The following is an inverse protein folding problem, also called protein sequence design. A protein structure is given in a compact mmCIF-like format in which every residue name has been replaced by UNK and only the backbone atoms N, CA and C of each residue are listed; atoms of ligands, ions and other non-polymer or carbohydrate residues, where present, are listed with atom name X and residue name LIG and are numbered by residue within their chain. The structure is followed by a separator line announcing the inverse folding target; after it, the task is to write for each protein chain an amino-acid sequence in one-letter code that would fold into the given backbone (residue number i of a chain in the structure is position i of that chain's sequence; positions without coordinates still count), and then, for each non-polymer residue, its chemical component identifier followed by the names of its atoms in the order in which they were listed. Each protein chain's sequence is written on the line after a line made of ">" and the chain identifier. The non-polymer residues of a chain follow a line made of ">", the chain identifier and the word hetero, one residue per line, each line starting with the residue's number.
data_IF_494551953118
#
_entry.id   IF_494551953118
#
_cell.length_a   1.000
_cell.length_b   1.000
_cell.length_c   1.000
_cell.angle_alpha   90.00
_cell.angle_beta   90.00
_cell.angle_gamma   90.00
#
_symmetry.space_group_name_H-M   'P 1'
#
loop_
_entity.id
_entity.type
_entity.pdbx_description
1 polymer ?
#
# COMPACT_ATOMS: atom_id res chain seq x y z
N UNK A 1 22.29 -11.66 -7.57
CA UNK A 1 21.04 -10.90 -7.56
C UNK A 1 21.06 -9.91 -7.61
N UNK A 2 20.62 -8.79 -8.92
CA UNK A 2 20.91 -7.73 -9.02
C UNK A 2 18.93 -7.44 -9.26
N UNK A 3 18.79 -6.46 -8.75
CA UNK A 3 17.27 -5.90 -8.26
C UNK A 3 17.14 -4.47 -8.20
N UNK A 4 16.44 -3.97 -9.02
CA UNK A 4 15.46 -2.64 -9.31
C UNK A 4 14.19 -2.85 -8.43
N UNK A 5 14.20 -2.09 -7.20
CA UNK A 5 13.24 -1.52 -6.55
C UNK A 5 12.75 0.16 -6.63
N UNK A 6 11.71 0.26 -7.53
CA UNK A 6 10.57 1.49 -7.46
C UNK A 6 10.20 1.53 -6.06
N UNK A 7 9.98 2.87 -5.69
CA UNK A 7 8.79 3.22 -3.91
C UNK A 7 9.78 3.04 -3.10
N UNK A 8 11.23 2.97 -3.08
CA UNK A 8 12.09 2.52 -1.80
C UNK A 8 11.92 3.58 -0.60
N UNK A 9 11.37 4.50 -1.01
CA UNK A 9 11.24 5.93 0.39
C UNK A 9 9.70 5.48 0.52
N UNK A 10 9.03 4.46 -0.14
CA UNK A 10 7.70 4.89 0.04
C UNK A 10 7.41 3.77 1.68
N UNK A 11 5.77 3.79 1.78
CA UNK A 11 5.41 2.55 3.36
C UNK A 11 5.96 0.94 3.01
N UNK A 12 5.82 0.87 1.92
CA UNK A 12 6.26 -0.64 1.35
C UNK A 12 7.68 -0.95 1.25
N UNK A 13 7.74 -0.28 0.03
CA UNK A 13 8.93 -0.05 -0.25
C UNK A 13 10.05 0.03 0.39
N UNK A 14 10.26 0.67 1.65
CA UNK A 14 11.25 0.81 2.65
C UNK A 14 11.66 -0.08 3.51
N UNK A 15 10.32 -1.11 3.36
CA UNK A 15 10.12 -2.36 3.99
C UNK A 15 10.36 -3.75 3.36
N UNK A 16 10.05 -3.84 2.05
CA UNK A 16 10.44 -4.57 0.61
C UNK A 16 12.10 -4.15 1.09
N UNK A 17 12.71 -3.31 1.01
CA UNK A 17 14.19 -2.86 0.80
C UNK A 17 14.67 -3.60 2.24
N UNK A 18 14.22 -3.44 3.39
CA UNK A 18 15.28 -4.04 4.78
C UNK A 18 14.52 -5.71 4.83
N UNK A 19 13.51 -6.19 4.11
CA UNK A 19 13.28 -7.53 4.26
C UNK A 19 14.43 -8.10 3.02
N UNK A 20 14.35 -7.64 1.81
CA UNK A 20 15.71 -8.04 0.87
C UNK A 20 16.94 -8.03 1.62
N UNK A 21 17.44 -7.43 2.62
CA UNK A 21 18.86 -7.43 3.11
C UNK A 21 18.75 -8.63 4.42
N UNK A 22 17.38 -8.38 5.19
CA UNK A 22 17.29 -9.34 6.56
C UNK A 22 17.23 -10.66 5.99
N UNK A 23 16.81 -11.16 4.80
CA UNK A 23 16.29 -12.43 4.60
C UNK A 23 17.03 -12.83 3.20
N UNK A 24 17.87 -12.15 2.54
CA UNK A 24 18.72 -12.53 1.24
C UNK A 24 20.03 -11.80 1.60
N UNK A 25 20.54 -11.25 2.30
CA UNK A 25 21.73 -10.30 2.27
C UNK A 25 22.86 -11.02 1.40
N UNK A 26 23.01 -12.49 2.09
CA UNK A 26 24.38 -13.32 1.54
C UNK A 26 24.09 -13.42 -0.53
N UNK A 27 22.73 -13.15 -0.98
CA UNK A 27 22.87 -13.62 -2.57
C UNK A 27 22.60 -12.18 -2.95
N UNK A 28 22.32 -11.20 -2.40
CA UNK A 28 21.75 -10.01 -3.17
C UNK A 28 23.74 -9.18 -3.28
N UNK A 29 23.86 -8.95 -4.77
CA UNK A 29 24.90 -8.25 -5.52
C UNK A 29 24.51 -6.88 -5.25
N UNK A 30 23.37 -6.41 -5.79
CA UNK A 30 23.10 -5.03 -5.88
C UNK A 30 22.03 -4.84 -6.27
N UNK A 31 21.44 -3.63 -5.56
CA UNK A 31 20.02 -2.74 -5.38
C UNK A 31 20.13 -1.83 -5.77
N UNK A 32 19.60 -1.28 -7.12
CA UNK A 32 19.36 -0.05 -7.92
C UNK A 32 17.63 0.68 -7.28
N UNK A 33 18.00 1.72 -6.87
CA UNK A 33 16.94 2.28 -6.13
C UNK A 33 16.69 3.66 -6.89
N UNK A 34 15.62 3.44 -7.90
CA UNK A 34 15.54 5.17 -8.34
C UNK A 34 14.30 6.05 -7.44
N UNK A 35 14.90 7.13 -7.20
CA UNK A 35 14.62 7.87 -6.13
C UNK A 35 14.28 9.53 -6.79
N UNK A 36 12.89 9.72 -6.82
CA UNK A 36 12.54 11.49 -6.77
C UNK A 36 12.99 12.08 -5.79
N UNK A 37 14.10 13.78 -6.24
CA UNK A 37 14.32 14.35 -5.13
C UNK A 37 13.28 14.91 -4.79
N UNK A 38 13.35 15.40 -3.89
CA UNK A 38 11.79 15.99 -3.01
C UNK A 38 12.56 17.62 -1.95
N UNK A 39 11.84 18.27 -2.21
CA UNK A 39 12.15 19.41 -1.24
C UNK A 39 13.53 19.77 -1.78
N UNK A 40 14.24 19.95 -0.41
CA UNK A 40 16.15 20.55 -0.88
C UNK A 40 16.69 19.33 -0.95
N UNK A 41 16.12 18.26 -0.79
CA UNK A 41 17.30 16.44 -0.42
C UNK A 41 16.99 16.12 -1.81
N UNK A 42 18.31 15.50 -1.85
CA UNK A 42 18.81 14.71 -2.93
C UNK A 42 18.46 13.33 -2.82
N UNK A 43 18.06 12.21 -3.88
CA UNK A 43 17.82 11.57 -3.99
C UNK A 43 18.73 10.22 -2.74
N UNK A 44 20.12 10.30 -2.90
CA UNK A 44 21.13 9.31 -2.18
C UNK A 44 20.89 10.24 -0.45
N UNK A 45 20.64 11.07 0.15
CA UNK A 45 20.28 11.70 1.05
C UNK A 45 18.73 11.35 1.58
N UNK A 46 17.86 11.39 0.85
CA UNK A 46 16.51 10.42 1.17
C UNK A 46 16.64 9.44 1.72
N UNK A 47 17.59 8.37 0.72
CA UNK A 47 17.60 6.77 1.20
C UNK A 47 19.14 6.38 2.55
N UNK A 48 19.68 7.36 2.48
CA UNK A 48 20.57 7.82 3.40
C UNK A 48 19.84 8.10 5.13
N UNK A 49 18.74 8.93 5.04
CA UNK A 49 17.65 9.54 6.14
C UNK A 49 17.31 8.61 6.47
N UNK A 50 16.71 7.23 5.20
CA UNK A 50 15.16 6.44 5.62
C UNK A 50 16.46 5.17 6.48
N UNK A 51 18.07 5.21 5.87
CA UNK A 51 18.41 3.92 6.77
C UNK A 51 18.73 3.92 7.98
N UNK A 52 19.57 5.53 8.22
CA UNK A 52 19.77 5.94 9.58
C UNK A 52 18.36 6.29 10.41
N UNK A 53 17.23 5.82 9.79
CA UNK A 53 16.25 6.70 10.94
C UNK A 53 16.05 5.72 12.29
N UNK A 54 15.13 6.05 13.50
CA UNK A 54 15.19 5.10 14.54
C UNK A 54 13.94 4.03 13.94
N UNK A 55 13.85 4.49 13.32
CA UNK A 55 12.49 3.65 12.52
C UNK A 55 13.15 1.86 11.98
N UNK A 56 14.52 2.57 11.43
CA UNK A 56 15.09 1.18 10.82
C UNK A 56 15.09 -0.26 11.71
N UNK A 57 14.98 -1.17 11.13
CA UNK A 57 15.75 -2.62 12.17
C UNK A 57 16.78 -2.61 12.58
N UNK A 58 16.78 -3.31 13.68
CA UNK A 58 18.39 -3.52 13.98
C UNK A 58 19.42 -3.92 13.21
N UNK A 59 19.06 -5.27 12.66
CA UNK A 59 19.77 -5.55 11.27
C UNK A 59 20.22 -4.73 10.43
N UNK A 60 19.27 -3.61 9.79
CA UNK A 60 19.65 -2.61 8.58
C UNK A 60 20.73 -1.70 9.83
N UNK A 61 20.71 -1.17 10.42
CA UNK A 61 21.63 -0.27 11.69
C UNK A 61 23.02 -1.05 11.33
N UNK A 62 23.07 -2.60 11.88
CA UNK A 62 24.12 -3.11 12.13
C UNK A 62 24.60 -3.93 11.11
N UNK A 63 24.05 -3.41 10.31
CA UNK A 63 24.68 -4.03 8.60
C UNK A 63 25.32 -2.70 7.62
N UNK A 64 25.11 -1.40 8.46
CA UNK A 64 24.61 -0.62 6.92
C UNK A 64 26.05 -0.24 6.27
N UNK A 65 26.72 -0.08 6.38
CA UNK A 65 28.11 -0.14 5.67
C UNK A 65 27.83 -1.20 4.43
N UNK A 66 27.88 -2.45 4.67
CA UNK A 66 27.86 -3.20 3.63
C UNK A 66 26.76 -3.23 2.96
N UNK A 67 25.50 -2.62 4.02
CA UNK A 67 23.96 -2.01 3.18
C UNK A 67 24.28 -1.26 1.89
N UNK A 68 24.95 -0.03 2.45
CA UNK A 68 25.28 1.10 1.39
C UNK A 68 25.78 0.48 0.03
N UNK A 69 27.00 -0.10 0.42
CA UNK A 69 28.26 -0.58 -0.57
C UNK A 69 27.08 -1.15 -1.82
N UNK A 70 25.95 -2.23 -1.55
CA UNK A 70 25.30 -2.85 -2.42
C UNK A 70 24.09 -2.05 -2.71
N UNK A 71 24.01 -1.23 -2.69
CA UNK A 71 23.06 0.31 -3.02
C UNK A 71 23.50 0.92 -4.08
N UNK A 72 22.73 0.86 -5.53
CA UNK A 72 23.21 2.16 -6.21
C UNK A 72 21.43 3.17 -6.32
N UNK A 73 21.90 4.05 -5.51
CA UNK A 73 20.96 5.19 -6.06
C UNK A 73 20.64 5.65 -7.15
N UNK A 74 19.95 5.77 -7.74
CA UNK A 74 19.24 6.64 -9.42
C UNK A 74 18.68 7.30 -8.96
N UNK A 75 18.39 8.88 -9.96
CA UNK A 75 17.91 9.32 -10.40
C UNK A 75 16.38 9.24 -10.87
N UNK A 76 15.08 9.35 -10.45
CA UNK A 76 14.09 8.38 -10.79
C UNK A 76 14.05 9.26 -12.26
N UNK A 77 14.68 10.13 -12.81
CA UNK A 77 14.43 10.67 -14.14
C UNK A 77 14.81 9.93 -14.95
N UNK A 78 16.20 8.93 -14.74
CA UNK A 78 16.81 8.09 -15.78
C UNK A 78 16.28 6.98 -15.55
N UNK A 79 14.83 6.99 -15.16
CA UNK A 79 14.42 5.24 -14.86
C UNK A 79 13.89 4.79 -16.19
N UNK A 80 13.30 5.47 -17.22
CA UNK A 80 13.33 4.90 -18.36
C UNK A 80 14.17 4.87 -19.17
N UNK A 81 15.78 5.17 -18.85
CA UNK A 81 16.96 4.92 -19.63
C UNK A 81 17.56 3.60 -19.20
N UNK A 82 16.54 2.12 -19.05
CA UNK A 82 17.95 1.65 -18.50
C UNK A 82 19.26 0.66 -18.94
N UNK A 83 19.60 1.51 -20.43
CA UNK A 83 21.04 1.78 -20.83
C UNK A 83 21.90 1.60 -19.82
N UNK A 84 21.79 3.39 -19.58
CA UNK A 84 22.36 4.28 -19.42
C UNK A 84 22.62 3.59 -17.31
N UNK A 85 21.69 3.41 -16.93
CA UNK A 85 21.72 2.92 -15.48
C UNK A 85 22.29 1.50 -15.03
N UNK A 86 22.29 0.64 -16.08
CA UNK A 86 22.50 -0.92 -15.97
C UNK A 86 23.93 -1.47 -17.06
N UNK A 87 23.85 -0.43 -17.93
CA UNK A 87 25.59 -0.82 -18.66
C UNK A 87 25.72 -2.04 -19.13
N UNK A 88 24.08 -2.05 -19.96
CA UNK A 88 23.97 -3.49 -20.75
C UNK A 88 24.04 -4.91 -19.59
N UNK A 89 23.99 -4.77 -18.63
CA UNK A 89 23.95 -6.22 -17.31
C UNK A 89 22.12 -6.52 -17.69
N UNK A 90 22.12 -7.46 -17.04
CA UNK A 90 20.84 -8.31 -16.88
C UNK A 90 20.35 -8.11 -15.29
N UNK A 91 19.22 -7.78 -14.86
CA UNK A 91 18.84 -7.89 -13.43
C UNK A 91 17.60 -9.13 -13.20
N UNK A 92 17.88 -9.93 -11.97
CA UNK A 92 17.23 -11.06 -12.01
C UNK A 92 15.49 -10.38 -11.54
N UNK A 93 15.21 -9.29 -10.88
CA UNK A 93 14.20 -9.02 -10.21
C UNK A 93 13.88 -7.21 -11.02
N UNK A 94 12.49 -6.86 -11.04
CA UNK A 94 12.42 -5.78 -11.19
C UNK A 94 11.09 -5.37 -9.98
N UNK A 95 11.43 -4.84 -9.21
CA UNK A 95 9.86 -5.00 -8.03
C UNK A 95 9.19 -3.42 -8.12
N UNK A 96 8.56 -3.27 -8.64
CA UNK A 96 7.89 -2.22 -8.93
C UNK A 96 6.72 -1.67 -7.98
N UNK A 97 7.25 -0.73 -6.88
CA UNK A 97 6.18 -0.69 -6.05
C UNK A 97 5.75 0.90 -5.81
N UNK A 98 6.58 1.13 -6.55
CA UNK A 98 6.09 2.76 -6.18
C UNK A 98 4.49 3.04 -7.20
N UNK A 99 3.93 3.81 -6.54
CA UNK A 99 2.38 3.71 -7.12
C UNK A 99 1.95 5.40 -6.23
N UNK A 100 0.92 6.29 -7.12
CA UNK A 100 0.05 6.86 -6.71
C UNK A 100 -0.83 6.38 -5.65
N UNK A 101 -0.93 6.20 -4.83
CA UNK A 101 -2.30 6.53 -3.65
C UNK A 101 -3.23 7.74 -3.75
N UNK A 102 -4.41 7.94 -4.62
CA UNK A 102 -5.11 8.72 -4.39
C UNK A 102 -6.64 8.62 -4.58
N UNK A 103 -7.24 8.11 -3.72
CA UNK A 103 -8.58 7.65 -3.65
C UNK A 103 -9.84 8.46 -4.03
N UNK A 104 -9.16 9.57 -5.30
CA UNK A 104 -10.47 10.34 -5.74
C UNK A 104 -11.11 9.64 -6.87
N UNK A 105 -12.36 10.23 -6.60
CA UNK A 105 -13.30 10.17 -7.19
C UNK A 105 -13.51 10.59 -8.50
N UNK A 106 -13.07 12.29 -8.58
CA UNK A 106 -13.50 13.23 -9.26
C UNK A 106 -12.87 12.88 -10.41
N UNK A 107 -13.52 13.64 -11.44
CA UNK A 107 -13.31 13.22 -13.29
C UNK A 107 -11.34 13.86 -13.62
N UNK A 108 -11.81 14.96 -13.04
CA UNK A 108 -10.18 15.47 -12.97
C UNK A 108 -9.08 15.40 -12.14
N UNK A 109 -8.88 13.98 -11.49
CA UNK A 109 -8.14 13.07 -10.35
C UNK A 109 -7.71 12.11 -11.46
N UNK A 110 -8.29 11.45 -12.52
CA UNK A 110 -9.02 10.45 -13.50
C UNK A 110 -7.18 10.06 -14.19
N UNK A 111 -7.19 11.60 -15.30
CA UNK A 111 -5.68 11.53 -15.58
C UNK A 111 -4.62 11.12 -15.21
N UNK A 112 -4.06 11.89 -13.79
CA UNK A 112 -2.90 11.68 -13.33
C UNK A 112 -3.07 10.72 -12.62
N UNK A 113 -4.19 9.87 -12.17
CA UNK A 113 -3.98 8.55 -11.30
C UNK A 113 -3.82 7.62 -12.44
N UNK A 114 -4.08 7.69 -13.69
CA UNK A 114 -3.91 6.64 -14.97
C UNK A 114 -2.91 6.75 -15.21
N UNK A 115 -1.78 7.90 -15.07
CA UNK A 115 -0.27 8.53 -15.75
C UNK A 115 0.56 7.83 -15.05
N UNK A 116 0.08 8.25 -13.32
CA UNK A 116 1.34 8.05 -12.41
C UNK A 116 1.43 6.21 -11.91
N UNK A 117 -0.13 5.78 -12.56
CA UNK A 117 0.03 4.35 -11.99
C UNK A 117 0.15 3.19 -13.18
N UNK A 118 -0.88 3.48 -14.15
CA UNK A 118 -0.79 2.85 -15.58
C UNK A 118 0.04 3.00 -16.69
N UNK A 119 0.47 4.77 -17.23
CA UNK A 119 0.77 4.66 -18.24
C UNK A 119 2.67 4.34 -17.80
N UNK A 120 3.35 4.83 -16.59
CA UNK A 120 4.33 4.40 -16.25
C UNK A 120 4.79 3.27 -15.76
N UNK A 121 3.74 2.16 -15.51
CA UNK A 121 4.06 0.97 -15.39
C UNK A 121 4.24 0.30 -16.42
N UNK A 122 3.46 0.53 -17.38
CA UNK A 122 3.84 0.42 -19.11
C UNK A 122 5.09 0.78 -19.35
N UNK A 123 5.53 1.96 -19.32
CA UNK A 123 6.69 2.59 -19.87
C UNK A 123 8.00 1.92 -19.19
N UNK A 124 7.78 1.80 -17.73
CA UNK A 124 8.74 0.92 -17.29
C UNK A 124 9.05 -0.82 -17.53
N UNK A 125 7.85 -1.35 -17.73
CA UNK A 125 8.04 -2.79 -18.21
C UNK A 125 8.46 -2.95 -19.72
N UNK A 126 8.41 -2.20 -20.05
CA UNK A 126 8.50 -2.17 -21.71
C UNK A 126 9.59 -1.83 -21.71
N UNK A 127 10.41 -0.71 -21.37
CA UNK A 127 12.02 -0.39 -21.16
C UNK A 127 12.99 -1.78 -20.47
N UNK A 128 12.34 -2.17 -19.85
CA UNK A 128 13.03 -3.23 -18.81
C UNK A 128 12.94 -4.50 -19.34
N UNK A 129 12.14 -4.90 -20.56
CA UNK A 129 11.80 -5.96 -21.02
C UNK A 129 13.19 -6.87 -21.04
N UNK A 130 13.82 -6.16 -22.41
CA UNK A 130 15.36 -6.84 -22.69
C UNK A 130 16.33 -6.51 -21.57
N UNK A 131 16.17 -6.44 -20.24
CA UNK A 131 17.34 -6.26 -18.97
C UNK A 131 16.76 -7.14 -17.74
N UNK A 132 15.77 -7.86 -17.48
CA UNK A 132 14.92 -8.26 -16.67
C UNK A 132 14.63 -9.67 -17.17
N UNK A 133 14.65 -10.56 -15.93
CA UNK A 133 14.32 -12.17 -15.82
C UNK A 133 13.07 -12.32 -15.37
N UNK A 134 12.80 -11.42 -14.32
CA UNK A 134 11.06 -11.11 -13.85
C UNK A 134 10.21 -9.89 -13.54
N UNK A 135 9.20 -9.69 -13.83
CA UNK A 135 8.75 -8.94 -12.88
C UNK A 135 7.39 -8.68 -12.34
N UNK A 136 7.86 -8.21 -10.99
CA UNK A 136 7.25 -8.28 -9.60
C UNK A 136 6.49 -7.08 -9.50
N UNK A 137 5.32 -6.85 -9.72
CA UNK A 137 4.27 -5.54 -9.27
C UNK A 137 3.64 -5.53 -8.16
N UNK A 138 3.79 -4.85 -7.56
CA UNK A 138 3.11 -4.27 -6.07
C UNK A 138 2.02 -3.45 -6.62
N UNK A 139 0.60 -4.30 -6.65
CA UNK A 139 -1.11 -3.94 -6.58
C UNK A 139 -1.64 -3.93 -5.61
N UNK A 140 -2.68 -3.71 -5.32
CA UNK A 140 -3.84 -3.57 -4.06
C UNK A 140 -4.48 -4.58 -4.29
N UNK A 141 -5.05 -5.57 -3.43
CA UNK A 141 -6.09 -6.29 -2.99
C UNK A 141 -7.40 -5.56 -3.73
N UNK A 142 -7.64 -4.33 -3.60
CA UNK A 142 -8.82 -3.30 -3.90
C UNK A 142 -8.84 -3.22 -5.68
N UNK A 143 -7.71 -3.39 -6.37
CA UNK A 143 -7.68 -3.77 -7.95
C UNK A 143 -8.91 -4.19 -8.30
N UNK A 144 -9.49 -5.51 -7.58
CA UNK A 144 -10.40 -6.45 -7.82
C UNK A 144 -11.97 -5.40 -8.30
N UNK A 145 -11.99 -4.13 -7.35
CA UNK A 145 -13.16 -3.51 -7.36
C UNK A 145 -14.42 -4.05 -6.42
N UNK A 146 -15.31 -3.46 -6.53
CA UNK A 146 -17.03 -3.81 -5.55
C UNK A 146 -17.35 -5.20 -6.16
N UNK A 147 -17.00 -6.30 -5.83
CA UNK A 147 -17.62 -7.44 -6.34
C UNK A 147 -18.10 -8.58 -5.72
N UNK A 148 -17.57 -8.09 -3.64
CA UNK A 148 -18.20 -9.17 -3.37
C UNK A 148 -17.79 -10.38 -3.20
N UNK A 149 -18.30 -11.32 -2.34
CA UNK A 149 -18.00 -12.55 -2.35
C UNK A 149 -16.88 -13.03 -1.82
N UNK A 150 -16.34 -15.11 -1.57
CA UNK A 150 -15.03 -14.78 -1.64
C UNK A 150 -14.09 -14.86 -2.97
N UNK A 151 -12.77 -14.27 -2.53
CA UNK A 151 -11.86 -13.97 -3.60
C UNK A 151 -10.60 -14.69 -3.18
N UNK A 152 -10.49 -15.11 -4.67
CA UNK A 152 -9.22 -16.00 -4.40
C UNK A 152 -7.96 -15.15 -5.07
N UNK A 153 -6.69 -15.95 -5.76
CA UNK A 153 -5.75 -15.08 -6.20
C UNK A 153 -5.75 -14.60 -7.69
N UNK A 154 -6.88 -15.48 -8.35
CA UNK A 154 -7.38 -15.26 -9.58
C UNK A 154 -8.79 -14.47 -9.69
N UNK A 155 -9.21 -13.43 -9.39
CA UNK A 155 -10.37 -12.81 -9.71
C UNK A 155 -10.78 -12.33 -11.24
N UNK A 156 -9.78 -12.60 -11.89
CA UNK A 156 -10.24 -12.32 -13.87
C UNK A 156 -11.39 -11.80 -14.00
N UNK A 157 -11.88 -13.78 -13.44
CA UNK A 157 -13.19 -14.28 -14.26
C UNK A 157 -14.80 -13.72 -13.43
N UNK A 158 -14.15 -12.83 -11.83
CA UNK A 158 -15.06 -12.40 -11.54
C UNK A 158 -15.29 -11.10 -11.20
N UNK A 159 -14.34 -10.43 -12.08
CA UNK A 159 -14.29 -8.61 -11.86
C UNK A 159 -15.47 -8.01 -12.64
N UNK A 160 -16.37 -7.42 -12.88
CA UNK A 160 -17.29 -6.66 -13.03
C UNK A 160 -17.37 -5.37 -13.80
N UNK A 161 -15.72 -4.58 -14.14
CA UNK A 161 -15.42 -3.14 -14.03
C UNK A 161 -15.89 -2.15 -13.08
N UNK A 162 -16.53 -2.74 -11.85
CA UNK A 162 -17.13 -1.68 -11.00
C UNK A 162 -15.84 -1.54 -9.84
N UNK A 163 -14.93 -0.40 -9.93
CA UNK A 163 -14.49 0.50 -8.81
C UNK A 163 -15.12 1.62 -8.26
N UNK A 164 -14.66 1.35 -7.04
CA UNK A 164 -14.46 2.51 -6.00
C UNK A 164 -14.08 3.74 -6.27
N UNK A 165 -13.30 3.92 -6.80
CA UNK A 165 -12.11 4.84 -7.36
C UNK A 165 -11.23 5.08 -8.58
N UNK A 166 -10.76 5.98 -9.11
CA UNK A 166 -9.65 5.76 -9.99
C UNK A 166 -8.71 5.33 -9.76
N UNK A 167 -8.27 5.18 -8.72
CA UNK A 167 -7.20 3.96 -8.15
C UNK A 167 -6.65 2.86 -8.61
N UNK A 168 -8.11 2.31 -8.48
CA UNK A 168 -8.35 0.59 -8.00
C UNK A 168 -8.34 0.54 -9.61
N UNK A 169 -9.07 1.45 -10.53
CA UNK A 169 -9.27 0.79 -11.99
C UNK A 169 -8.04 1.25 -12.56
N UNK A 170 -6.98 2.23 -11.98
CA UNK A 170 -6.00 2.14 -13.03
C UNK A 170 -4.83 1.32 -12.48
N UNK A 171 -4.97 0.48 -11.10
CA UNK A 171 -4.00 -0.44 -10.83
C UNK A 171 -4.67 -2.17 -11.26
N UNK A 172 -5.91 -2.19 -11.51
CA UNK A 172 -6.51 -3.28 -11.93
C UNK A 172 -5.96 -2.88 -13.84
N UNK A 173 -6.33 -1.66 -14.68
CA UNK A 173 -5.17 -1.45 -16.11
C UNK A 173 -3.94 -2.42 -16.16
N UNK A 174 -3.21 -1.67 -15.01
CA UNK A 174 -1.68 -2.19 -14.99
C UNK A 174 -1.47 -3.89 -15.01
N UNK A 175 -2.45 -4.32 -13.96
CA UNK A 175 -2.30 -5.51 -13.64
C UNK A 175 -2.57 -6.68 -15.34
N UNK A 176 -3.73 -6.24 -15.72
CA UNK A 176 -4.30 -6.70 -17.35
C UNK A 176 -3.14 -6.40 -18.06
N UNK A 177 -2.43 -5.25 -18.43
CA UNK A 177 -1.62 -4.90 -19.83
C UNK A 177 0.05 -5.75 -19.10
N UNK A 178 0.43 -5.45 -17.57
CA UNK A 178 1.61 -6.82 -17.69
C UNK A 178 1.11 -8.55 -17.82
N UNK A 179 -0.08 -9.01 -17.72
CA UNK A 179 -0.32 -10.12 -17.62
C UNK A 179 -0.22 -10.53 -19.08
N UNK A 180 -0.53 -9.65 -20.15
CA UNK A 180 -0.97 -9.53 -21.77
C UNK A 180 0.94 -9.83 -21.56
N UNK A 181 1.23 -8.42 -21.53
CA UNK A 181 2.85 -8.30 -22.21
C UNK A 181 3.69 -9.37 -21.71
N UNK A 182 3.62 -9.92 -20.30
CA UNK A 182 4.56 -11.02 -19.64
C UNK A 182 4.53 -12.31 -20.11
N UNK A 183 3.04 -12.52 -21.01
CA UNK A 183 3.26 -14.05 -21.44
C UNK A 183 3.75 -13.82 -23.24
N UNK A 184 3.34 -12.16 -23.92
CA UNK A 184 3.81 -11.75 -25.15
C UNK A 184 5.56 -11.78 -25.13
N UNK A 185 6.41 -11.17 -24.18
CA UNK A 185 7.29 -11.10 -24.12
C UNK A 185 8.42 -12.43 -23.84
N UNK A 186 7.45 -13.38 -23.31
CA UNK A 186 8.64 -14.57 -22.13
C UNK A 186 8.80 -14.13 -20.93
N UNK A 187 8.19 -13.05 -20.12
CA UNK A 187 8.48 -12.34 -19.19
C UNK A 187 7.64 -12.96 -17.96
N UNK A 188 8.49 -14.00 -17.09
CA UNK A 188 7.54 -13.96 -15.87
C UNK A 188 7.19 -12.80 -14.92
N UNK A 189 5.89 -12.55 -14.80
CA UNK A 189 5.08 -12.00 -14.39
C UNK A 189 4.19 -11.98 -12.86
N UNK A 190 4.69 -10.99 -11.94
CA UNK A 190 4.30 -11.44 -10.82
C UNK A 190 2.93 -10.62 -9.75
N UNK A 191 1.98 -10.68 -9.52
CA UNK A 191 1.00 -9.35 -9.20
C UNK A 191 0.77 -10.03 -7.53
N UNK A 192 1.28 -9.14 -6.68
CA UNK A 192 1.48 -9.39 -5.42
C UNK A 192 0.19 -7.57 -4.96
N UNK A 193 -0.50 -8.24 -3.98
CA UNK A 193 -2.00 -7.66 -3.98
C UNK A 193 -1.80 -6.95 -1.90
N UNK A 194 -1.26 -6.17 -1.78
CA UNK A 194 -1.62 -6.18 0.09
C UNK A 194 -2.87 -5.12 -0.02
N UNK A 195 -3.72 -5.83 1.49
CA UNK A 195 -4.68 -5.22 1.44
C UNK A 195 -4.32 -3.32 1.92
N UNK A 196 -4.87 -2.76 2.79
CA UNK A 196 -4.48 -1.37 3.74
C UNK A 196 -3.95 -1.82 4.85
N UNK A 197 -2.30 -0.92 4.24
CA UNK A 197 -1.31 -1.17 5.07
C UNK A 197 -1.72 -0.81 6.51
N UNK A 198 -1.31 -1.66 7.43
CA UNK A 198 -1.16 -1.29 8.93
C UNK A 198 0.40 -0.93 9.31
N UNK A 199 0.69 -0.53 10.49
CA UNK A 199 1.93 -0.62 11.34
C UNK A 199 2.64 -1.80 11.45
N UNK A 200 4.16 -1.75 11.56
CA UNK A 200 4.97 -3.00 11.67
C UNK A 200 4.05 -3.95 13.12
N UNK A 201 4.08 -5.30 13.09
CA UNK A 201 3.55 -6.16 13.51
C UNK A 201 4.93 -7.04 14.25
N UNK A 202 6.01 -6.94 13.88
CA UNK A 202 7.33 -7.46 14.19
C UNK A 202 8.50 -6.86 14.19
N UNK A 203 8.76 -5.63 13.62
CA UNK A 203 9.64 -5.12 13.39
C UNK A 203 9.66 -3.74 14.30
N UNK A 204 10.50 -3.88 15.27
CA UNK A 204 10.20 -1.85 15.96
C UNK A 204 10.68 -1.00 15.10
N UNK A 205 10.42 0.21 15.75
CA UNK A 205 8.77 0.06 16.98
C UNK A 205 7.69 -0.51 16.43
N UNK A 206 7.14 -1.30 16.91
CA UNK A 206 5.61 -1.59 16.91
C UNK A 206 4.64 -0.85 16.35
N UNK A 207 3.73 -0.81 15.60
CA UNK A 207 2.99 -0.23 14.85
C UNK A 207 3.65 0.82 13.97
N UNK A 208 4.58 1.20 13.89
CA UNK A 208 5.23 1.95 13.11
C UNK A 208 4.77 1.84 11.46
N UNK A 209 4.34 2.78 10.83
CA UNK A 209 3.95 3.50 9.19
C UNK A 209 4.55 4.95 9.22
N UNK A 210 5.15 4.49 7.92
CA UNK A 210 5.88 5.87 7.32
C UNK A 210 4.32 7.45 6.93
N UNK A 211 3.27 6.80 7.15
CA UNK A 211 2.15 7.47 6.05
C UNK A 211 0.69 7.03 6.84
N UNK A 212 0.05 7.89 6.66
CA UNK A 212 -1.22 7.99 7.42
C UNK A 212 -2.44 8.00 6.52
N UNK A 213 -2.63 6.67 5.95
CA UNK A 213 -3.78 7.14 4.51
C UNK A 213 -4.76 5.92 5.81
N UNK A 214 -6.02 6.22 4.46
CA UNK A 214 -7.62 5.29 4.66
C UNK A 214 -7.79 5.70 6.03
N UNK A 215 -7.41 4.28 7.01
CA UNK A 215 -8.59 4.66 8.59
C UNK A 215 -7.83 5.26 9.34
N UNK A 216 -6.66 5.87 9.07
CA UNK A 216 -5.66 7.25 9.75
C UNK A 216 -5.96 7.68 9.45
N UNK A 217 -6.89 8.50 8.13
CA UNK A 217 -6.93 9.81 7.71
C UNK A 217 -8.65 10.10 8.58
N UNK A 218 -9.12 8.71 8.44
CA UNK A 218 -10.61 9.11 9.57
C UNK A 218 -10.06 9.32 10.86
N UNK A 219 -9.43 8.71 11.54
CA UNK A 219 -8.37 8.84 13.35
C UNK A 219 -7.85 10.13 13.16
N UNK A 220 -6.70 10.76 11.77
CA UNK A 220 -6.74 12.27 11.94
C UNK A 220 -7.68 13.48 12.01
N UNK A 221 -8.42 13.30 11.06
CA UNK A 221 -9.61 14.06 10.98
C UNK A 221 -10.15 14.56 12.16
N UNK A 222 -10.54 13.18 12.90
CA UNK A 222 -11.28 13.68 14.43
C UNK A 222 -10.29 13.84 15.32
N UNK A 223 -9.28 13.46 15.18
CA UNK A 223 -8.18 13.67 16.41
C UNK A 223 -7.58 15.42 16.12
N UNK A 224 -8.30 15.97 15.25
CA UNK A 224 -8.03 17.35 14.84
C UNK A 224 -9.20 17.92 14.74
N UNK A 225 -10.37 17.69 14.96
CA UNK A 225 -11.57 18.49 14.90
C UNK A 225 -11.54 19.05 16.10
N UNK A 226 -12.41 20.81 16.37
CA UNK A 226 -12.44 21.40 17.71
C UNK A 226 -13.75 21.42 17.99
N UNK A 227 -15.18 20.75 17.20
CA UNK A 227 -15.86 20.27 16.97
C UNK A 227 -16.65 19.62 17.57
N UNK A 228 -17.52 19.59 18.76
CA UNK A 228 -18.11 17.91 19.33
C UNK A 228 -19.43 17.81 18.73
N UNK A 229 -19.83 18.57 17.81
CA UNK A 229 -21.32 18.00 16.66
C UNK A 229 -21.34 16.80 16.08
N UNK A 230 -23.17 16.45 16.47
CA UNK A 230 -22.92 15.39 16.34
C UNK A 230 -22.78 15.05 14.91
N UNK A 231 -21.99 13.75 14.86
CA UNK A 231 -21.69 13.07 13.16
C UNK A 231 -22.30 11.70 12.63
N UNK A 232 -22.96 11.59 12.03
CA UNK A 232 -23.36 10.42 11.59
C UNK A 232 -22.15 9.46 10.43
N UNK A 233 -22.07 8.65 10.70
CA UNK A 233 -21.03 7.39 9.95
C UNK A 233 -22.13 6.64 8.75
N UNK A 234 -22.48 7.21 7.54
CA UNK A 234 -22.69 5.82 6.81
C UNK A 234 -22.16 4.66 6.42
N UNK A 235 -22.59 3.89 6.82
CA UNK A 235 -21.73 2.28 6.99
C UNK A 235 -22.84 0.83 7.11
N UNK A 236 -22.93 -0.09 6.98
CA UNK A 236 -23.45 -0.61 7.13
C UNK A 236 -22.96 -2.04 8.32
N UNK A 237 -24.21 -3.11 8.33
CA UNK A 237 -23.19 -3.93 9.46
C UNK A 237 -22.43 -5.06 9.14
N UNK A 238 -21.96 -5.52 7.94
CA UNK A 238 -21.62 -6.09 7.52
C UNK A 238 -20.42 -5.98 6.22
N UNK A 239 -20.40 -4.60 6.08
CA UNK A 239 -19.02 -3.88 6.01
C UNK A 239 -17.57 -4.33 6.33
N UNK A 240 -16.76 -4.45 5.77
CA UNK A 240 -15.70 -4.83 6.66
C UNK A 240 -14.19 -3.87 5.85
N UNK A 241 -12.85 -3.84 7.22
CA UNK A 241 -12.12 -3.17 6.30
C UNK A 241 -10.78 -4.59 6.40
N UNK A 242 -10.18 -4.77 5.49
CA UNK A 242 -9.06 -5.45 5.41
C UNK A 242 -7.41 -4.76 6.09
N UNK A 243 -6.58 -4.80 7.06
CA UNK A 243 -5.47 -4.66 7.35
C UNK A 243 -4.24 -5.56 7.59
N UNK A 244 -3.29 -5.63 6.67
CA UNK A 244 -1.91 -6.16 6.74
C UNK A 244 -1.02 -5.37 7.51
N UNK A 245 -0.08 -5.77 8.13
CA UNK A 245 1.10 -5.36 9.01
C UNK A 245 1.82 -5.24 7.18
N UNK A 246 2.47 -4.29 7.59
CA UNK A 246 3.02 -3.45 6.81
C UNK A 246 5.02 -4.59 6.51
N UNK A 247 5.26 -4.75 7.51
CA UNK A 247 6.25 -5.52 7.83
C UNK A 247 6.52 -6.70 6.94
N UNK A 248 4.63 -6.93 7.84
CA UNK A 248 4.57 -8.73 7.07
C UNK A 248 4.49 -8.68 5.77
N UNK A 249 3.59 -8.12 5.32
CA UNK A 249 3.50 -7.51 3.64
C UNK A 249 4.85 -7.63 3.18
N UNK A 250 5.77 -6.71 3.26
CA UNK A 250 7.05 -7.04 2.49
C UNK A 250 7.74 -8.16 2.73
N UNK A 251 7.52 -8.86 4.08
CA UNK A 251 8.44 -10.13 4.22
C UNK A 251 7.84 -11.51 3.20
N UNK A 252 6.62 -11.27 3.24
CA UNK A 252 5.87 -12.35 1.68
C UNK A 252 6.26 -11.94 0.91
N UNK A 253 6.55 -10.77 0.11
CA UNK A 253 7.04 -10.09 -0.94
C UNK A 253 8.12 -10.23 -1.35
N UNK A 254 9.14 -10.35 -0.60
CA UNK A 254 10.51 -10.85 -0.73
C UNK A 254 10.58 -12.89 -0.78
N UNK A 255 10.12 -13.54 0.12
CA UNK A 255 9.69 -14.72 -0.11
C UNK A 255 8.87 -15.38 -1.58
N UNK A 256 8.15 -14.18 -1.71
CA UNK A 256 6.93 -14.86 -3.05
C UNK A 256 7.60 -15.04 -4.38
N UNK A 257 8.80 -13.62 -4.23
CA UNK A 257 9.18 -12.87 -5.83
C UNK A 257 10.07 -14.15 -6.25
N UNK A 258 10.48 -15.25 -5.48
CA UNK A 258 11.53 -16.64 -6.12
C UNK A 258 10.85 -17.54 -6.03
N UNK A 259 9.34 -17.20 -6.27
CA UNK A 259 8.22 -18.47 -6.45
C UNK A 259 7.51 -18.41 -8.09
N UNK A 260 7.14 -19.26 -8.33
CA UNK A 260 6.19 -19.31 -9.41
C UNK A 260 4.80 -19.39 -9.70
N UNK A 261 4.33 -18.14 -8.24
CA UNK A 261 3.06 -18.17 -8.14
C UNK A 261 3.39 -16.49 -9.03
N UNK A 262 2.13 -16.95 -9.53
CA UNK A 262 1.69 -15.56 -10.79
C UNK A 262 0.69 -14.38 -10.23
N UNK A 263 -0.18 -14.59 -9.04
CA UNK A 263 -1.02 -13.80 -8.48
C UNK A 263 -0.85 -14.12 -7.23
N UNK A 264 -1.00 -13.20 -6.02
CA UNK A 264 -1.24 -13.17 -4.88
C UNK A 264 -1.40 -12.03 -3.89
N UNK A 265 -3.30 -12.36 -3.32
CA UNK A 265 -3.71 -11.29 -2.26
C UNK A 265 -3.17 -11.69 -0.89
N UNK A 266 -2.23 -10.65 -0.29
CA UNK A 266 -1.52 -10.29 0.95
C UNK A 266 -2.58 -9.71 2.04
N UNK A 267 -3.55 -10.34 2.32
CA UNK A 267 -4.42 -10.08 3.01
C UNK A 267 -5.10 -11.01 4.32
N UNK A 268 -6.10 -10.45 5.10
CA UNK A 268 -6.36 -11.84 5.98
C UNK A 268 -7.76 -12.18 5.67
N UNK A 269 -7.91 -13.42 5.89
CA UNK A 269 -9.08 -14.06 5.74
C UNK A 269 -10.55 -14.01 6.07
N UNK A 270 -10.47 -12.56 6.77
CA UNK A 270 -11.43 -12.18 7.60
C UNK A 270 -10.88 -10.42 7.85
N UNK A 271 -11.87 -9.22 7.87
CA UNK A 271 -11.75 -8.09 7.74
C UNK A 271 -12.22 -7.60 9.24
N UNK A 272 -11.78 -6.41 9.65
CA UNK A 272 -12.00 -5.88 10.77
C UNK A 272 -13.84 -5.19 10.61
N UNK A 273 -14.31 -5.98 11.33
CA UNK A 273 -15.77 -5.14 11.30
C UNK A 273 -15.80 -3.17 11.21
N UNK A 274 -16.46 -2.69 10.67
CA UNK A 274 -15.70 -1.24 10.42
C UNK A 274 -16.83 -0.34 11.46
N UNK A 275 -17.96 -0.65 11.82
CA UNK A 275 -18.47 -0.29 12.95
C UNK A 275 -18.01 -0.16 14.31
N UNK A 276 -17.64 -1.93 14.58
CA UNK A 276 -16.35 -1.69 16.19
C UNK A 276 -15.28 -1.18 15.71
N UNK A 277 -14.29 -1.02 14.65
CA UNK A 277 -13.46 -0.46 14.55
C UNK A 277 -13.67 0.69 14.40
N UNK A 278 -14.45 1.48 13.93
CA UNK A 278 -14.66 3.32 14.09
C UNK A 278 -14.82 3.44 15.55
N UNK A 279 -15.62 2.54 15.82
CA UNK A 279 -15.74 3.08 17.23
C UNK A 279 -15.08 2.88 18.49
N UNK A 280 -13.87 2.63 18.00
CA UNK A 280 -12.82 2.21 18.26
C UNK A 280 -11.75 3.77 18.32
N UNK A 281 -11.76 3.73 16.91
CA UNK A 281 -10.68 4.96 16.49
C UNK A 281 -11.62 6.35 17.09
N UNK A 282 -12.66 6.07 17.38
CA UNK A 282 -13.52 7.06 18.03
C UNK A 282 -13.29 7.71 19.29
N UNK A 283 -12.98 6.15 19.79
CA UNK A 283 -12.45 6.21 21.52
C UNK A 283 -10.97 6.63 21.64
N UNK A 284 -10.30 6.34 20.75
CA UNK A 284 -8.65 6.56 20.96
C UNK A 284 -8.39 8.39 20.66
N UNK A 285 -9.04 8.81 19.73
CA UNK A 285 -8.85 10.41 19.36
C UNK A 285 -9.96 10.76 20.12
N UNK A 286 -10.58 10.63 21.40
CA UNK A 286 -11.46 11.26 22.27
C UNK A 286 -12.49 11.86 21.75
N UNK A 287 -13.30 11.60 21.05
CA UNK A 287 -14.71 11.67 20.15
C UNK A 287 -15.77 11.10 20.18
N UNK A 288 -16.79 11.68 21.11
CA UNK A 288 -17.69 10.79 21.86
C UNK A 288 -18.99 11.27 21.09
N UNK A 289 -19.12 12.14 20.31
CA UNK A 289 -20.81 12.69 19.45
C UNK A 289 -20.93 12.00 18.10
N UNK A 290 -20.95 10.91 17.92
CA UNK A 290 -21.11 9.98 16.38
C UNK A 290 -22.51 9.28 16.88
N UNK A 291 -22.74 8.65 15.88
CA UNK A 291 -24.15 7.35 15.24
C UNK A 291 -23.50 6.96 14.25
N UNK A 292 -24.06 6.07 13.83
CA UNK A 292 -24.12 5.02 12.59
C UNK A 292 -25.23 4.93 11.84
N UNK A 293 -25.29 4.90 10.95
CA UNK A 293 -26.42 4.68 9.68
C UNK A 293 -26.36 3.97 8.44
N UNK A 294 -27.58 3.64 7.80
CA UNK A 294 -27.41 2.54 6.91
C UNK A 294 -27.48 4.12 5.64
N UNK A 295 -28.25 4.99 5.96
CA UNK A 295 -28.94 6.02 5.22
C UNK A 295 -27.49 6.71 4.13
N UNK A 296 -27.73 7.10 3.24
CA UNK A 296 -26.44 7.58 2.34
C UNK A 296 -26.62 9.07 2.65
N UNK A 297 -25.27 10.08 3.40
CA UNK A 297 -25.75 11.39 3.67
C UNK A 297 -24.37 11.90 2.37
N UNK A 298 -25.10 13.30 2.11
CA UNK A 298 -24.31 13.74 1.02
C UNK A 298 -25.46 15.02 0.85
N UNK A 299 -25.02 16.01 0.14
CA UNK A 299 -25.73 17.42 -0.07
C UNK A 299 -27.57 17.14 -0.61
N UNK A 300 -27.67 15.95 -0.86
CA UNK A 300 -29.15 15.89 -1.09
C UNK A 300 -30.04 15.38 -0.09
N UNK A 301 -29.56 14.81 0.72
CA UNK A 301 -29.92 13.95 1.91
C UNK A 301 -30.20 14.85 3.23
N UNK A 302 -29.41 15.79 3.21
CA UNK A 302 -28.64 16.70 4.35
C UNK A 302 -28.23 16.16 5.05
N UNK A 303 -27.35 17.36 5.66
CA UNK A 303 -26.31 17.17 6.87
C UNK A 303 -27.03 17.64 8.09
N UNK A 304 -26.44 17.07 9.27
CA UNK A 304 -27.21 17.48 10.83
C UNK A 304 -26.24 18.50 11.19
N UNK A 305 -24.86 18.62 10.91
CA UNK A 305 -23.85 19.74 11.54
C UNK A 305 -23.05 20.52 10.36
N UNK A 306 -22.30 21.30 10.62
CA UNK A 306 -21.15 21.56 10.03
C UNK A 306 -20.17 21.09 10.07
N UNK A 307 -19.81 20.16 10.87
CA UNK A 307 -18.66 19.02 10.91
C UNK A 307 -19.11 17.44 10.54
N UNK A 308 -20.15 17.47 10.42
CA UNK A 308 -20.86 16.57 9.10
C UNK A 308 -20.99 16.81 7.90
N UNK A 309 -21.10 17.74 7.50
CA UNK A 309 -20.75 18.79 6.22
C UNK A 309 -19.35 18.93 5.79
N UNK A 310 -18.65 19.00 6.62
CA UNK A 310 -17.20 19.12 6.20
C UNK A 310 -16.35 17.96 6.12
N UNK A 311 -16.78 16.66 6.85
CA UNK A 311 -16.37 15.71 7.07
C UNK A 311 -16.82 14.90 5.04
N UNK A 312 -18.22 14.34 5.21
CA UNK A 312 -18.70 14.14 3.92
C UNK A 312 -17.88 14.72 2.69
N UNK A 313 -17.93 16.26 2.96
CA UNK A 313 -17.44 17.24 1.39
C UNK A 313 -15.73 16.98 1.52
N UNK A 314 -14.63 16.74 2.59
CA UNK A 314 -13.42 16.31 2.48
C UNK A 314 -13.03 15.09 2.34
N UNK A 315 -12.54 14.50 3.43
CA UNK A 315 -12.38 12.92 4.23
C UNK A 315 -13.10 11.66 3.41
N UNK A 316 -14.36 12.16 3.89
CA UNK A 316 -15.48 11.41 3.64
C UNK A 316 -15.61 10.74 2.12
N UNK A 317 -15.69 11.97 1.01
CA UNK A 317 -15.71 11.83 -0.40
C UNK A 317 -14.91 9.93 -1.16
N UNK A 318 -13.71 9.83 -0.35
CA UNK A 318 -12.67 9.35 -0.53
C UNK A 318 -12.67 7.73 0.03
N UNK A 319 -13.25 8.15 1.38
CA UNK A 319 -13.40 6.61 2.00
C UNK A 319 -14.84 6.27 2.16
N UNK A 320 -15.99 6.80 2.12
CA UNK A 320 -17.33 6.15 2.20
C UNK A 320 -17.83 5.25 0.62
N UNK A 321 -17.23 5.05 0.02
CA UNK A 321 -17.20 4.01 -1.16
C UNK A 321 -16.75 2.69 -0.58
N UNK A 322 -15.89 2.36 0.55
CA UNK A 322 -15.26 1.86 1.43
C UNK A 322 -16.13 1.37 2.42
N UNK A 323 -17.18 2.35 3.16
CA UNK A 323 -18.36 1.94 4.13
C UNK A 323 -19.07 1.08 4.03
N UNK A 324 -19.53 1.49 2.59
CA UNK A 324 -21.13 1.03 1.97
C UNK A 324 -20.65 -0.25 1.14
N UNK A 325 -19.27 -1.13 0.64
CA UNK A 325 -19.19 -1.91 0.37
C UNK A 325 -19.73 -3.58 0.65
N UNK A 326 -19.68 -4.42 -0.29
CA UNK A 326 -19.89 -5.27 -0.20
C UNK A 326 -18.71 -6.47 0.81
N UNK A 327 -18.98 -7.23 1.05
CA UNK A 327 -17.89 -7.54 2.02
C UNK A 327 -17.27 -8.38 1.36
N UNK A 328 -15.90 -8.82 1.70
CA UNK A 328 -15.34 -9.83 0.39
C UNK A 328 -14.56 -10.68 1.67
N UNK A 329 -14.44 -12.20 1.31
CA UNK A 329 -13.73 -12.80 2.43
C UNK A 329 -12.90 -13.56 1.02
N UNK A 330 -11.81 -13.65 1.74
CA UNK A 330 -10.39 -13.96 1.20
C UNK A 330 -9.66 -15.49 1.58
N UNK A 331 -9.61 -16.13 0.06
CA UNK A 331 -9.08 -17.13 0.59
C UNK A 331 -7.19 -17.06 0.49
N UNK A 332 -6.99 -17.23 1.67
CA UNK A 332 -5.55 -16.96 2.22
C UNK A 332 -4.48 -18.41 2.08
N UNK A 333 -5.24 -19.36 1.82
CA UNK A 333 -4.45 -20.47 1.88
C UNK A 333 -3.01 -20.90 0.75
N UNK A 334 -2.98 -20.07 -0.39
CA UNK A 334 -1.83 -19.62 -0.38
C UNK A 334 -0.70 -19.17 0.06
N UNK A 335 -1.14 -17.89 0.60
CA UNK A 335 -0.77 -17.06 1.78
C UNK A 335 -0.01 -17.21 2.55
N UNK A 336 -0.68 -18.37 3.56
CA UNK A 336 -0.51 -18.94 4.85
C UNK A 336 0.36 -19.93 4.02
N UNK A 337 1.09 -20.90 3.20
CA UNK A 337 1.73 -21.70 2.61
C UNK A 337 3.12 -21.17 2.72
N UNK A 338 3.20 -19.69 2.48
CA UNK A 338 4.60 -19.00 2.26
C UNK A 338 5.08 -18.61 3.15
N UNK A 339 4.35 -17.50 4.26
CA UNK A 339 4.49 -17.47 5.29
C UNK A 339 2.70 -17.14 6.19
N UNK A 340 3.20 -17.87 7.78
CA UNK A 340 2.12 -18.05 8.01
C UNK A 340 1.72 -16.38 8.58
N UNK A 341 0.44 -15.92 9.04
CA UNK A 341 -0.03 -14.90 9.41
C UNK A 341 0.21 -14.41 10.78
N UNK A 342 0.96 -13.40 11.33
CA UNK A 342 1.05 -13.73 12.86
C UNK A 342 -0.52 -14.04 13.25
N UNK A 343 -0.59 -14.29 14.45
CA UNK A 343 -2.21 -14.18 15.78
C UNK A 343 -1.32 -13.22 16.20
N UNK A 344 -2.81 -12.09 15.84
CA UNK A 344 -3.19 -11.19 16.95
C UNK A 344 -4.54 -11.15 16.32
N UNK A 345 -5.17 -9.97 17.41
CA UNK A 345 -6.45 -9.43 17.25
C UNK A 345 -7.04 -8.00 16.27
N UNK A 346 -7.48 -8.45 14.97
CA UNK A 346 -7.24 -7.79 14.17
C UNK A 346 -8.43 -6.04 15.11
N UNK A 347 -9.37 -6.18 15.58
CA UNK A 347 -9.18 -4.53 16.28
C UNK A 347 -8.69 -4.21 17.30
N UNK A 348 -8.09 -5.13 18.15
CA UNK A 348 -6.93 -4.72 18.57
C UNK A 348 -5.59 -3.87 18.45
N UNK A 349 -5.04 -4.39 17.26
CA UNK A 349 -4.37 -4.07 16.09
C UNK A 349 -4.74 -3.00 15.53
N UNK A 350 -5.89 -2.42 15.05
CA UNK A 350 -6.40 -1.36 14.57
C UNK A 350 -6.12 -0.48 15.62
N UNK A 351 -6.71 -0.27 16.82
CA UNK A 351 -6.77 0.27 18.03
C UNK A 351 -4.92 0.73 18.79
N UNK A 352 -3.93 -0.37 18.20
CA UNK A 352 -2.86 0.02 18.58
C UNK A 352 -2.21 0.56 17.59
N UNK A 353 -2.41 0.49 16.28
CA UNK A 353 -1.63 1.29 15.23
C UNK A 353 -2.19 3.08 14.83
N UNK A 354 -3.41 3.04 15.24
CA UNK A 354 -4.27 4.27 15.60
C UNK A 354 -3.51 4.67 16.84
N UNK A 355 -3.31 3.98 18.18
CA UNK A 355 -2.94 4.76 18.89
C UNK A 355 -1.43 5.02 19.18
N UNK A 356 -0.65 4.18 18.44
CA UNK A 356 0.86 4.78 17.80
C UNK A 356 0.84 6.19 16.70
N UNK A 357 -0.05 6.13 15.85
CA UNK A 357 -0.45 7.05 15.02
C UNK A 357 -0.60 8.38 15.61
N UNK A 358 -1.50 8.57 16.81
CA UNK A 358 -2.12 9.58 17.51
C UNK A 358 -0.67 9.83 18.64
N UNK A 359 0.20 9.24 19.28
CA UNK A 359 1.52 9.96 19.76
C UNK A 359 2.55 9.91 19.06
N UNK A 360 2.44 10.26 17.57
CA UNK A 360 3.23 10.68 16.45
C UNK A 360 2.51 12.03 16.06
N UNK A 361 1.00 12.11 16.31
CA UNK A 361 0.48 13.41 15.57
C UNK A 361 0.32 13.22 14.21
N UNK A 362 0.21 11.80 14.21
CA UNK A 362 -0.33 11.83 12.87
C UNK A 362 0.66 12.20 11.47
N UNK A 363 2.27 12.57 11.84
CA UNK A 363 3.39 13.10 10.96
C UNK A 363 3.97 12.47 10.30
N UNK A 364 3.52 12.11 8.66
CA UNK A 364 4.12 11.28 8.24
C UNK A 364 5.29 11.62 8.09
N UNK A 365 6.39 10.14 7.36
CA UNK A 365 8.21 10.95 7.22
C UNK A 365 8.10 11.22 6.16
N UNK A 366 9.48 12.35 6.04
CA UNK A 366 9.56 12.92 4.70
C UNK A 366 10.69 12.91 3.91
N UNK A 367 11.54 11.40 4.39
CA UNK A 367 12.47 10.76 3.40
C UNK A 367 12.26 10.32 2.04
#
# INVERSE_FOLDING_TARGET
>A
MKIILTGATGTLGSKILFSLFEQKSQIIEKVFLPIRSKNSNTPEERIIKMLHSEYAPNFIKDNLPSILDRIQVIDATLLLDPTSILKHQKIDFFIHSAGFVNLSTAHSAKEDIFNENYAFTKDIFNAYTPFMSKFVYISTAFAAGDIGGVLDNDYSNKHKGKYRNHYEASKHASEKFLLEAGVKHNIPVQILRPSVLGGNIKDHPHFFISKYMVFYLFAKFFHNSNSNDLIRISTTDTAGLNIIPTDYAARVIVKAMETDIGQLNIVHSKETNLKTGMSKIFDIVGFKNFSFTQEKINGTTGFKSDLEKYYYETIGVHLHPYLTSMPNQWDTTLLESILPIPTYDLEEYLSQTVTFAKSKKFRSQQW
#
